data_IF_708753497418
#
_entry.id   IF_708753497418
#
_cell.length_a   1.000
_cell.length_b   1.000
_cell.length_c   1.000
_cell.angle_alpha   90.00
_cell.angle_beta   90.00
_cell.angle_gamma   90.00
#
_symmetry.space_group_name_H-M   'P 1'
#
loop_
_entity.id
_entity.type
_entity.pdbx_description
1 polymer ?
#
# COMPACT_ATOMS: atom_id res chain seq x y z
N UNK A 1 -6.45 7.76 -11.92
CA UNK A 1 -5.68 7.84 -10.02
C UNK A 1 -4.42 8.89 -11.01
N UNK A 2 -3.72 9.84 -9.98
CA UNK A 2 -2.38 10.20 -10.43
C UNK A 2 -1.75 11.20 -9.21
N UNK A 3 -0.87 10.96 -8.68
CA UNK A 3 0.06 11.71 -7.74
C UNK A 3 0.81 12.63 -7.99
N UNK A 4 0.68 13.82 -7.01
CA UNK A 4 1.47 15.03 -6.79
C UNK A 4 2.92 14.61 -6.66
N UNK A 5 3.55 15.00 -7.38
CA UNK A 5 4.97 14.95 -7.31
C UNK A 5 5.61 16.50 -7.37
N UNK A 6 5.12 17.65 -7.28
CA UNK A 6 5.85 18.26 -6.89
C UNK A 6 4.54 20.16 -7.03
N UNK A 7 4.91 20.89 -5.72
CA UNK A 7 4.17 21.41 -6.09
C UNK A 7 5.18 23.14 -6.51
N UNK A 8 4.63 23.95 -8.03
CA UNK A 8 5.14 25.31 -7.76
C UNK A 8 4.67 26.30 -7.41
N UNK A 9 5.51 26.97 -6.70
CA UNK A 9 5.30 28.47 -5.34
C UNK A 9 4.64 29.84 -6.43
N UNK A 10 5.37 29.80 -7.59
CA UNK A 10 5.55 31.06 -8.59
C UNK A 10 4.30 30.98 -9.36
N UNK A 11 3.69 29.99 -9.34
CA UNK A 11 2.61 29.76 -10.47
C UNK A 11 1.20 28.95 -9.74
N UNK A 12 1.52 28.82 -8.50
CA UNK A 12 0.50 27.64 -7.79
C UNK A 12 -0.10 26.50 -8.22
N UNK A 13 0.41 25.87 -9.56
CA UNK A 13 0.33 24.46 -9.98
C UNK A 13 1.03 23.53 -9.09
N UNK A 14 0.55 22.48 -9.05
CA UNK A 14 0.40 20.92 -8.75
C UNK A 14 0.79 20.43 -10.01
N UNK A 15 2.08 19.50 -9.92
CA UNK A 15 2.52 18.54 -10.94
C UNK A 15 2.11 17.07 -10.82
N UNK A 16 1.61 16.53 -11.52
CA UNK A 16 1.00 15.30 -11.45
C UNK A 16 1.80 14.04 -11.90
N UNK A 17 1.55 13.04 -12.03
CA UNK A 17 2.62 11.76 -12.38
C UNK A 17 2.00 11.83 -13.79
N UNK A 18 0.67 11.72 -13.83
CA UNK A 18 0.08 11.23 -14.78
C UNK A 18 -0.65 12.27 -15.51
N UNK A 19 -1.34 12.69 -16.58
CA UNK A 19 -1.67 13.78 -17.25
C UNK A 19 -3.08 13.69 -16.91
N UNK A 20 -4.16 14.91 -16.59
CA UNK A 20 -5.59 14.95 -16.37
C UNK A 20 -5.90 15.85 -17.12
N UNK A 21 -7.15 15.18 -17.89
CA UNK A 21 -7.61 16.12 -19.28
C UNK A 21 -8.17 17.25 -18.55
N UNK A 22 -7.89 18.76 -19.35
CA UNK A 22 -8.89 20.08 -19.05
C UNK A 22 -9.84 19.86 -19.24
N UNK A 23 -10.41 20.94 -17.93
CA UNK A 23 -11.98 20.50 -17.22
C UNK A 23 -12.46 19.59 -16.99
N UNK A 24 -11.50 18.62 -16.42
CA UNK A 24 -11.67 17.62 -15.79
C UNK A 24 -12.14 18.27 -13.80
N UNK A 25 -13.25 17.74 -13.27
CA UNK A 25 -13.88 17.72 -12.12
C UNK A 25 -12.88 16.63 -11.34
N UNK A 26 -12.16 17.01 -10.13
CA UNK A 26 -10.75 16.03 -9.71
C UNK A 26 -11.22 15.85 -8.16
N UNK A 27 -11.43 14.74 -7.83
CA UNK A 27 -11.28 14.69 -6.13
C UNK A 27 -9.81 14.88 -5.70
N UNK A 28 -9.76 15.27 -4.49
CA UNK A 28 -8.07 15.32 -3.88
C UNK A 28 -8.38 14.24 -2.55
N UNK A 29 -7.24 13.15 -2.58
CA UNK A 29 -7.59 12.23 -1.76
C UNK A 29 -6.62 12.81 -0.96
N UNK A 30 -6.37 12.33 0.70
CA UNK A 30 -6.03 13.18 1.53
C UNK A 30 -5.43 12.17 2.63
N UNK A 31 -4.11 12.27 3.05
CA UNK A 31 -4.35 11.18 3.99
C UNK A 31 -3.06 11.19 5.59
N UNK A 32 -3.04 11.77 6.67
CA UNK A 32 -2.67 11.97 7.60
C UNK A 32 -1.19 10.80 7.90
N UNK A 33 -0.30 10.97 7.80
CA UNK A 33 0.87 9.39 8.69
C UNK A 33 0.22 8.13 9.75
N UNK A 34 -0.54 8.88 10.51
CA UNK A 34 -0.94 7.91 11.16
C UNK A 34 -2.20 7.39 10.72
N UNK A 35 -3.04 7.59 9.68
CA UNK A 35 -4.09 7.15 8.59
C UNK A 35 -3.13 6.10 7.12
N UNK A 36 -1.90 6.46 7.23
CA UNK A 36 -1.48 5.65 6.70
C UNK A 36 -0.47 4.30 7.46
N UNK A 37 0.05 4.77 8.44
CA UNK A 37 0.42 3.20 9.57
C UNK A 37 -0.72 2.64 9.49
N UNK A 38 -2.37 3.36 9.84
CA UNK A 38 -3.21 2.36 10.65
C UNK A 38 -4.00 1.39 8.65
N UNK A 39 -3.76 1.88 7.88
CA UNK A 39 -3.96 1.41 6.37
C UNK A 39 -2.79 0.19 6.33
N UNK A 40 -1.35 0.47 6.71
CA UNK A 40 -0.65 -1.05 7.18
C UNK A 40 -0.81 -1.89 8.18
N UNK A 41 -1.79 -1.70 8.74
CA UNK A 41 -2.35 -2.61 9.85
C UNK A 41 -3.70 -3.47 9.44
N UNK A 42 -4.37 -2.12 8.78
CA UNK A 42 -5.58 -3.03 8.37
C UNK A 42 -5.02 -4.24 6.55
N UNK A 43 -4.01 -3.88 6.37
CA UNK A 43 -3.73 -4.52 4.95
C UNK A 43 -3.18 -5.98 5.57
N UNK A 44 -2.70 -5.99 6.68
CA UNK A 44 -1.73 -7.45 7.45
C UNK A 44 -3.24 -8.07 7.95
N UNK A 45 -4.12 -7.17 8.41
CA UNK A 45 -5.16 -8.19 9.06
C UNK A 45 -6.24 -8.63 8.10
N UNK A 46 -6.83 -7.65 7.40
CA UNK A 46 -7.35 -8.46 5.35
C UNK A 46 -6.45 -9.57 4.93
N UNK A 47 -4.98 -9.50 5.14
CA UNK A 47 -4.57 -10.53 4.15
C UNK A 47 -4.17 -11.87 5.37
N UNK A 48 -4.36 -11.51 6.38
CA UNK A 48 -4.43 -13.06 7.17
C UNK A 48 -5.54 -13.47 7.23
N UNK A 49 -6.87 -12.66 7.20
CA UNK A 49 -8.20 -12.74 6.83
C UNK A 49 -8.51 -13.57 6.13
N UNK A 50 -8.21 -13.13 4.88
CA UNK A 50 -8.08 -13.73 3.79
C UNK A 50 -7.52 -15.26 3.02
N UNK A 51 -6.35 -15.50 4.10
CA UNK A 51 -5.79 -16.64 4.14
C UNK A 51 -6.68 -18.10 4.05
N UNK A 52 -6.44 -19.00 3.08
CA UNK A 52 -7.16 -19.70 3.21
C UNK A 52 -7.48 -21.07 3.99
N UNK A 53 -6.30 -21.51 4.42
CA UNK A 53 -6.04 -22.20 5.88
C UNK A 53 -4.61 -22.09 6.28
N UNK A 54 -4.06 -23.37 7.44
CA UNK A 54 -2.27 -23.35 7.81
C UNK A 54 -2.62 -21.61 8.68
N UNK A 55 -1.19 -21.33 8.79
CA UNK A 55 -0.31 -20.15 9.26
C UNK A 55 0.20 -19.58 7.69
N UNK A 56 0.48 -18.29 7.50
CA UNK A 56 1.31 -17.62 7.01
C UNK A 56 2.58 -18.15 7.67
N UNK A 57 3.69 -18.72 6.66
CA UNK A 57 4.80 -18.98 7.03
C UNK A 57 5.91 -17.86 6.25
N UNK A 58 5.83 -16.56 5.45
CA UNK A 58 6.41 -16.01 4.57
C UNK A 58 5.52 -14.78 4.15
N UNK A 59 5.83 -13.41 4.00
CA UNK A 59 5.28 -12.48 3.26
C UNK A 59 6.12 -11.54 2.54
N UNK A 60 5.51 -11.11 1.04
CA UNK A 60 5.94 -10.61 0.23
C UNK A 60 5.41 -8.96 0.25
N UNK A 61 6.16 -7.69 0.84
CA UNK A 61 5.36 -6.58 1.06
C UNK A 61 5.91 -5.45 0.47
N UNK A 62 5.34 -4.97 -0.74
CA UNK A 62 5.23 -3.78 -1.82
C UNK A 62 4.66 -2.63 -1.17
N UNK A 63 5.50 -1.52 -0.97
CA UNK A 63 4.85 -0.39 -0.24
C UNK A 63 5.31 0.83 -1.37
N UNK A 64 4.24 1.89 -1.87
CA UNK A 64 4.64 3.03 -2.80
C UNK A 64 5.40 3.72 -2.32
N UNK A 65 6.54 4.09 -2.94
CA UNK A 65 7.49 5.18 -2.42
C UNK A 65 7.03 6.20 -2.28
N UNK A 66 5.73 7.04 -2.47
CA UNK A 66 5.32 8.03 -2.03
C UNK A 66 4.74 7.75 -0.60
N UNK A 67 4.39 7.23 -0.04
CA UNK A 67 4.14 6.56 1.40
C UNK A 67 5.56 6.71 1.95
N UNK A 68 6.32 6.18 2.01
CA UNK A 68 8.12 6.55 2.38
C UNK A 68 8.46 8.06 2.13
N UNK A 69 8.37 8.54 1.14
CA UNK A 69 8.26 10.06 1.18
C UNK A 69 7.34 11.23 2.37
N UNK A 70 6.24 10.18 2.68
CA UNK A 70 5.13 11.29 3.29
C UNK A 70 5.15 10.79 4.53
N UNK A 71 5.62 9.60 5.39
CA UNK A 71 5.78 9.38 6.59
C UNK A 71 7.13 9.31 6.81
N UNK A 72 8.49 9.91 6.19
CA UNK A 72 9.79 10.16 6.63
C UNK A 72 10.19 9.59 7.56
N UNK A 73 10.90 10.01 8.37
CA UNK A 73 11.36 9.02 10.05
C UNK A 73 10.38 8.06 10.07
N UNK A 74 9.11 8.14 10.25
CA UNK A 74 7.78 7.19 10.79
C UNK A 74 8.00 6.09 10.23
N UNK A 75 8.91 5.98 8.47
CA UNK A 75 8.58 4.77 7.68
C UNK A 75 8.29 3.64 8.10
N UNK A 76 9.44 3.25 9.22
CA UNK A 76 9.48 2.10 10.31
C UNK A 76 8.09 1.73 10.68
N UNK A 77 7.23 2.57 11.12
CA UNK A 77 6.33 2.23 11.73
C UNK A 77 5.39 1.44 10.53
N UNK A 78 5.13 1.89 9.67
CA UNK A 78 4.44 1.18 8.48
C UNK A 78 4.93 -0.30 8.30
N UNK A 79 5.98 -0.53 8.50
CA UNK A 79 6.27 -1.92 7.98
C UNK A 79 6.04 -2.41 9.66
N UNK A 80 6.37 -2.25 11.18
CA UNK A 80 6.20 -2.94 11.80
C UNK A 80 4.78 -3.05 12.47
N UNK A 81 3.54 -1.90 11.84
CA UNK A 81 1.93 -2.05 12.19
C UNK A 81 1.41 -3.01 11.18
N UNK A 82 1.82 -3.07 10.34
CA UNK A 82 1.92 -4.02 9.52
C UNK A 82 2.27 -6.03 9.68
N UNK A 83 3.41 -6.00 10.23
CA UNK A 83 3.90 -6.98 10.40
C UNK A 83 3.22 -7.45 11.71
N UNK A 84 3.05 -6.81 12.99
CA UNK A 84 2.57 -6.85 14.25
C UNK A 84 1.11 -7.74 14.12
N UNK A 85 0.51 -7.05 12.60
CA UNK A 85 -0.72 -7.75 12.33
C UNK A 85 -1.10 -8.90 11.93
N UNK A 86 -0.24 -9.16 11.44
CA UNK A 86 0.40 -10.55 10.82
C UNK A 86 0.11 -11.80 11.31
N UNK A 87 0.77 -11.57 12.86
CA UNK A 87 1.33 -12.22 14.03
C UNK A 87 2.57 -12.25 14.21
N UNK A 88 2.72 -13.88 14.31
CA UNK A 88 4.27 -14.53 14.55
C UNK A 88 5.05 -13.71 13.53
N UNK A 89 6.17 -13.42 13.98
CA UNK A 89 7.18 -12.94 13.12
C UNK A 89 7.27 -14.12 11.85
N UNK A 90 7.16 -13.81 10.82
CA UNK A 90 7.72 -14.61 9.81
C UNK A 90 8.55 -13.65 9.06
N UNK A 91 9.26 -14.23 7.91
CA UNK A 91 10.53 -13.78 7.02
C UNK A 91 9.63 -12.92 6.12
N UNK A 92 10.10 -11.76 5.82
CA UNK A 92 9.38 -10.85 4.84
C UNK A 92 10.67 -10.47 3.98
N UNK A 93 10.18 -10.22 2.66
CA UNK A 93 10.98 -9.50 1.86
C UNK A 93 10.19 -8.67 0.96
N UNK A 94 10.92 -7.83 -0.12
CA UNK A 94 9.82 -6.56 -0.45
C UNK A 94 10.51 -5.40 -0.77
N UNK A 95 10.20 -4.30 -1.52
CA UNK A 95 10.79 -3.36 -1.51
C UNK A 95 9.83 -1.84 -2.09
N UNK A 96 10.32 -0.88 -2.46
CA UNK A 96 9.40 0.59 -2.66
C UNK A 96 8.83 0.29 -3.85
N UNK A 97 7.85 0.48 -4.47
CA UNK A 97 7.14 0.63 -5.84
C UNK A 97 6.37 1.66 -6.50
N UNK A 98 6.34 2.31 -7.52
CA UNK A 98 5.76 3.35 -8.41
C UNK A 98 4.27 3.06 -8.63
N UNK A 99 3.58 2.35 -7.57
CA UNK A 99 2.47 1.80 -8.16
C UNK A 99 2.71 0.43 -8.26
N UNK A 100 1.29 -0.36 -8.08
CA UNK A 100 0.57 -1.86 -7.86
C UNK A 100 -0.27 -2.62 -8.34
N UNK A 101 -0.18 -3.59 -8.84
CA UNK A 101 -1.45 -3.72 -10.07
C UNK A 101 -1.71 -5.08 -9.31
N UNK A 102 -2.58 -5.21 -9.10
CA UNK A 102 -3.39 -6.08 -7.50
C UNK A 102 -5.00 -5.81 -7.64
N UNK A 103 -5.96 -7.63 -8.00
CA UNK A 103 -7.48 -7.26 -7.70
C UNK A 103 -7.26 -6.30 -6.11
N UNK A 104 -8.44 -5.29 -5.85
CA UNK A 104 -9.13 -4.90 -4.69
C UNK A 104 -9.28 -5.96 -3.72
N UNK A 105 -10.27 -6.78 -4.01
CA UNK A 105 -10.69 -7.68 -3.81
C UNK A 105 -10.40 -9.82 -3.99
N UNK A 106 -10.41 -10.62 -3.75
CA UNK A 106 -10.86 -12.04 -4.03
C UNK A 106 -11.03 -12.06 -5.07
N UNK A 107 -10.54 -12.68 -6.63
CA UNK A 107 -11.12 -12.74 -7.64
C UNK A 107 -11.78 -11.81 -8.36
N UNK A 108 -11.53 -10.65 -7.93
CA UNK A 108 -11.82 -9.60 -8.77
C UNK A 108 -10.80 -8.83 -9.87
N UNK A 109 -10.90 -8.42 -10.70
CA UNK A 109 -10.23 -7.90 -11.47
C UNK A 109 -9.14 -7.03 -11.80
N UNK A 110 -7.69 -7.07 -11.62
CA UNK A 110 -6.68 -6.35 -11.35
C UNK A 110 -6.57 -4.93 -11.85
N UNK A 111 -6.71 -4.06 -10.84
CA UNK A 111 -6.71 -2.73 -11.12
C UNK A 111 -5.39 -1.86 -10.49
N UNK A 112 -4.98 -0.53 -11.09
CA UNK A 112 -3.67 -0.29 -10.89
C UNK A 112 -4.16 0.55 -9.71
N UNK A 113 -3.13 0.72 -8.46
CA UNK A 113 -2.77 1.06 -7.58
C UNK A 113 -1.92 1.99 -7.28
N UNK A 114 -1.75 3.44 -6.38
CA UNK A 114 -0.91 4.27 -6.05
C UNK A 114 -1.25 4.45 -4.66
N UNK A 115 0.03 5.27 -3.85
CA UNK A 115 -0.31 5.22 -2.17
C UNK A 115 -0.91 4.56 -1.80
N UNK A 116 -0.70 3.03 -2.26
CA UNK A 116 -0.92 1.51 -1.74
C UNK A 116 0.00 0.92 -0.93
N UNK A 117 -0.59 -0.15 -0.20
CA UNK A 117 0.49 -0.98 0.08
C UNK A 117 -0.06 -2.27 -0.22
N UNK A 118 0.75 -3.24 -1.17
CA UNK A 118 0.18 -4.50 -0.73
C UNK A 118 0.85 -5.54 -0.11
N UNK A 119 0.17 -6.61 0.59
CA UNK A 119 1.11 -7.54 1.15
C UNK A 119 0.62 -9.29 0.42
N UNK A 120 1.64 -9.85 0.29
CA UNK A 120 0.93 -11.23 -0.12
C UNK A 120 1.71 -12.35 0.76
N UNK A 121 0.81 -12.87 1.55
CA UNK A 121 1.06 -13.89 2.78
C UNK A 121 1.28 -15.40 1.96
N UNK A 122 2.51 -15.99 2.13
CA UNK A 122 2.86 -17.68 1.87
C UNK A 122 2.84 -18.52 2.68
N UNK A 123 2.39 -19.73 2.42
CA UNK A 123 2.55 -20.90 3.19
C UNK A 123 1.87 -21.45 2.86
N UNK A 124 2.09 -23.20 3.65
CA UNK A 124 1.50 -24.52 3.09
C UNK A 124 -0.02 -24.39 3.39
N UNK A 125 -0.82 -24.68 2.25
CA UNK A 125 -2.60 -25.24 2.82
C UNK A 125 -2.29 -26.28 3.86
N UNK A 126 -3.19 -25.99 4.98
CA UNK A 126 -3.12 -27.01 6.15
C UNK A 126 -3.84 -28.57 5.14
N UNK A 127 -2.51 -29.93 5.08
CA UNK A 127 -3.35 -30.47 4.83
C UNK A 127 -4.66 -31.49 4.91
N UNK A 128 -5.00 -31.93 3.70
CA UNK A 128 -6.37 -32.14 3.51
C UNK A 128 -5.86 -33.90 4.04
#
# INVERSE_FOLDING_TARGET
>A
MSTPQRFDKDTGSIHLVNPIPADSEVQIATASRDEIIDAARLAGEQAVKAFPSGVPEAALIFSCAGRRAALGTRTNEEYTSLTQSIGKRIPTAGFYTYGEICPPEPDSTSLTHTNALVAVLLGTAAGT
#
